data_IF_975031095713
#
_entry.id   IF_975031095713
#
_cell.length_a   1.000
_cell.length_b   1.000
_cell.length_c   1.000
_cell.angle_alpha   90.00
_cell.angle_beta   90.00
_cell.angle_gamma   90.00
#
_symmetry.space_group_name_H-M   'P 1'
#
loop_
_entity.id
_entity.type
_entity.pdbx_description
1 polymer ?
#
# COMPACT_ATOMS: atom_id res chain seq x y z
N UNK A 1 2.48 -8.74 -5.20
CA UNK A 1 3.71 -9.15 -5.06
C UNK A 1 4.31 -8.81 -4.35
N UNK A 2 5.36 -9.71 -3.10
CA UNK A 2 5.72 -9.29 -1.90
C UNK A 2 7.28 -9.44 -1.76
N UNK A 3 7.94 -8.99 -1.73
CA UNK A 3 9.75 -8.32 -1.54
C UNK A 3 10.69 -7.99 -0.48
N UNK A 4 11.43 -8.57 0.19
CA UNK A 4 12.29 -7.99 1.19
C UNK A 4 13.09 -7.09 0.82
N UNK A 5 13.80 -7.22 -0.19
CA UNK A 5 15.48 -6.62 -0.78
C UNK A 5 14.73 -6.47 -2.67
N UNK A 6 14.99 -5.07 -3.14
CA UNK A 6 14.82 -5.00 -4.15
C UNK A 6 15.44 -6.07 -5.34
N UNK A 7 16.73 -7.00 -4.52
CA UNK A 7 17.52 -7.68 -5.37
C UNK A 7 16.73 -9.38 -4.66
N UNK A 8 15.99 -9.03 -4.16
CA UNK A 8 15.42 -10.51 -4.04
C UNK A 8 14.06 -10.89 -4.91
N UNK A 9 14.06 -12.34 -5.05
CA UNK A 9 12.84 -12.58 -6.13
C UNK A 9 11.63 -12.31 -5.39
N UNK A 10 10.55 -11.42 -6.19
CA UNK A 10 9.59 -11.36 -5.46
C UNK A 10 8.45 -12.35 -5.21
N UNK A 11 7.50 -12.43 -4.28
CA UNK A 11 6.82 -13.74 -3.95
C UNK A 11 5.12 -13.10 -4.55
N UNK A 12 4.61 -14.23 -4.99
CA UNK A 12 3.41 -13.60 -5.28
C UNK A 12 2.27 -14.01 -4.17
N UNK A 13 1.87 -13.05 -3.35
CA UNK A 13 1.03 -13.24 -2.18
C UNK A 13 0.11 -12.42 -2.41
N UNK A 14 -1.26 -12.80 -1.41
CA UNK A 14 -2.56 -11.77 -1.41
C UNK A 14 -2.66 -11.23 -0.12
N UNK A 15 -3.49 -10.65 0.15
CA UNK A 15 -3.44 -9.49 1.36
C UNK A 15 -4.86 -9.95 1.61
N UNK A 16 -5.21 -10.05 3.12
CA UNK A 16 -4.33 -10.33 4.01
C UNK A 16 -3.29 -11.30 3.80
N UNK A 17 -1.94 -10.52 4.25
CA UNK A 17 -0.84 -11.48 4.07
C UNK A 17 -0.71 -12.42 5.34
N UNK A 18 -1.07 -13.77 5.15
CA UNK A 18 -0.69 -14.86 6.61
C UNK A 18 0.57 -15.41 6.31
N UNK A 19 1.45 -14.98 5.52
CA UNK A 19 2.97 -16.08 6.01
C UNK A 19 3.72 -14.72 5.87
N UNK A 20 4.13 -13.76 6.95
CA UNK A 20 4.51 -12.98 6.89
C UNK A 20 6.51 -13.22 6.60
N UNK A 21 6.88 -12.09 5.92
CA UNK A 21 8.10 -12.35 6.30
C UNK A 21 9.32 -11.61 7.36
N UNK A 22 9.63 -12.67 7.95
CA UNK A 22 10.19 -12.28 9.48
C UNK A 22 11.79 -11.34 8.63
N UNK A 23 11.51 -9.82 9.06
CA UNK A 23 12.34 -9.22 8.75
C UNK A 23 13.21 -8.33 10.19
N UNK A 24 14.43 -8.31 10.53
CA UNK A 24 14.91 -7.71 11.73
C UNK A 24 15.80 -6.38 11.54
N UNK A 25 15.97 -5.75 12.85
CA UNK A 25 17.00 -4.50 12.47
C UNK A 25 17.01 -3.78 11.11
N UNK A 26 15.95 -2.79 11.26
CA UNK A 26 15.76 -2.23 9.41
C UNK A 26 15.02 -2.55 8.51
N UNK A 27 15.10 -3.71 8.51
CA UNK A 27 14.54 -4.46 7.58
C UNK A 27 13.07 -3.98 6.70
N UNK A 28 13.31 -4.28 5.40
CA UNK A 28 12.06 -3.65 4.42
C UNK A 28 11.18 -4.48 3.72
N UNK A 29 9.66 -4.40 3.63
CA UNK A 29 9.00 -5.47 2.77
C UNK A 29 8.38 -4.37 2.00
N UNK A 30 8.44 -4.61 0.73
CA UNK A 30 7.68 -3.64 -0.45
C UNK A 30 6.79 -4.64 -1.15
N UNK A 31 5.49 -4.49 -0.88
CA UNK A 31 4.19 -5.04 -1.35
C UNK A 31 4.17 -3.96 -3.40
N UNK A 32 3.67 -4.77 -4.14
CA UNK A 32 3.52 -4.48 -5.23
C UNK A 32 2.52 -5.11 -6.08
N UNK A 33 1.66 -4.23 -6.60
CA UNK A 33 -0.08 -4.69 -7.44
C UNK A 33 0.33 -3.61 -8.83
N UNK A 34 0.14 -3.82 -9.92
CA UNK A 34 -0.43 -3.02 -11.20
C UNK A 34 -2.24 -3.24 -10.82
N UNK A 35 -3.10 -2.28 -11.46
CA UNK A 35 -4.19 -2.36 -11.30
C UNK A 35 -4.52 -0.86 -12.43
N UNK A 36 -5.71 -0.87 -13.03
CA UNK A 36 -6.51 -0.33 -14.06
C UNK A 36 -7.37 0.62 -13.46
N UNK A 37 -6.86 2.13 -13.67
CA UNK A 37 -7.72 3.33 -13.34
C UNK A 37 -9.52 2.85 -12.98
N UNK A 38 -10.31 3.18 -11.99
CA UNK A 38 -11.09 2.61 -12.06
C UNK A 38 -12.47 3.25 -13.37
N UNK A 39 -13.02 2.61 -14.24
CA UNK A 39 -13.94 3.20 -15.38
C UNK A 39 -15.20 3.82 -14.80
N UNK A 40 -15.86 5.04 -15.41
CA UNK A 40 -17.53 5.24 -15.11
C UNK A 40 -17.03 6.12 -13.92
N UNK A 41 -16.12 6.90 -13.38
CA UNK A 41 -15.88 7.34 -12.41
C UNK A 41 -16.44 8.74 -12.89
N UNK A 42 -17.35 9.96 -12.54
CA UNK A 42 -17.28 10.84 -12.43
C UNK A 42 -16.64 12.11 -12.11
N UNK A 43 -16.96 12.98 -12.53
CA UNK A 43 -15.98 14.90 -11.61
C UNK A 43 -16.48 14.43 -10.03
N UNK A 44 -17.23 14.57 -9.63
CA UNK A 44 -17.35 14.03 -7.77
C UNK A 44 -17.14 13.02 -7.24
N UNK A 45 -16.49 11.51 -8.21
CA UNK A 45 -16.10 10.41 -7.72
C UNK A 45 -14.83 10.87 -6.90
N UNK A 46 -14.46 10.38 -5.70
CA UNK A 46 -12.90 10.87 -5.38
C UNK A 46 -12.35 8.89 -4.96
N UNK A 47 -11.14 8.61 -5.33
CA UNK A 47 -10.36 6.99 -5.23
C UNK A 47 -9.73 7.08 -3.84
N UNK A 48 -10.23 6.22 -2.50
CA UNK A 48 -9.23 6.57 -1.59
C UNK A 48 -8.62 4.79 -1.74
N UNK A 49 -7.40 4.98 -1.64
CA UNK A 49 -6.89 3.49 -0.52
C UNK A 49 -6.45 3.57 0.38
N UNK A 50 -7.15 2.29 0.93
CA UNK A 50 -7.60 2.62 2.39
C UNK A 50 -6.82 0.93 2.32
N UNK A 51 -6.02 1.40 4.33
CA UNK A 51 -5.40 0.14 4.53
C UNK A 51 -5.75 0.26 5.99
N UNK A 52 -6.50 -0.44 6.79
CA UNK A 52 -7.25 -0.18 8.20
C UNK A 52 -6.27 -0.75 9.12
N UNK A 53 -5.06 -1.80 8.44
CA UNK A 53 -4.02 -2.26 9.78
C UNK A 53 -3.25 -2.73 8.69
N UNK A 54 -2.11 -2.80 9.61
CA UNK A 54 -0.50 -3.02 9.23
C UNK A 54 0.23 -3.46 10.23
N UNK A 55 1.14 -4.36 9.91
CA UNK A 55 2.43 -4.13 11.38
C UNK A 55 3.59 -3.66 10.91
N UNK A 56 4.39 -2.42 11.02
CA UNK A 56 5.91 -1.75 11.28
C UNK A 56 5.70 -0.92 11.76
N UNK A 57 6.78 -0.29 11.91
CA UNK A 57 7.11 0.75 12.29
C UNK A 57 6.87 2.09 11.72
N UNK A 58 7.37 1.86 10.30
CA UNK A 58 7.05 3.08 9.26
C UNK A 58 6.54 2.22 7.72
N UNK A 59 5.69 2.96 7.45
CA UNK A 59 5.38 2.79 5.84
C UNK A 59 5.45 4.21 4.90
N UNK A 60 5.56 3.21 3.48
CA UNK A 60 5.79 4.47 2.79
C UNK A 60 5.07 3.75 1.19
N UNK A 61 3.80 4.91 0.87
CA UNK A 61 3.15 4.39 -0.39
C UNK A 61 3.74 5.00 -1.45
N UNK A 62 4.20 4.65 -2.89
CA UNK A 62 4.11 5.18 -3.72
C UNK A 62 3.11 4.28 -4.52
N UNK A 63 2.53 5.78 -5.55
CA UNK A 63 1.71 5.63 -7.02
C UNK A 63 2.34 6.19 -8.22
N UNK A 64 2.66 4.84 -9.04
CA UNK A 64 3.85 5.16 -10.19
C UNK A 64 4.84 6.25 -9.88
N UNK A 65 5.59 5.05 -8.89
CA UNK A 65 7.12 5.88 -8.36
C UNK A 65 7.15 7.06 -7.56
N UNK A 66 5.68 7.49 -7.79
CA UNK A 66 5.65 8.74 -6.39
C UNK A 66 5.23 8.67 -5.50
N UNK A 67 6.17 9.14 -4.70
CA UNK A 67 5.79 8.76 -3.11
C UNK A 67 4.28 9.96 -2.58
N UNK A 68 3.49 9.36 -2.07
CA UNK A 68 1.89 10.07 -2.29
C UNK A 68 2.05 10.05 -0.76
N UNK A 69 2.49 9.36 0.26
CA UNK A 69 2.34 9.03 1.55
C UNK A 69 3.26 8.76 2.02
N UNK A 70 4.00 8.88 3.65
CA UNK A 70 5.00 8.45 4.54
C UNK A 70 4.52 8.61 5.93
N UNK A 71 4.64 7.43 6.63
CA UNK A 71 4.37 7.59 8.41
C UNK A 71 5.72 7.07 8.81
N UNK A 72 5.90 7.51 9.99
CA UNK A 72 6.87 6.75 11.00
C UNK A 72 5.75 6.15 12.37
N UNK A 73 4.48 6.29 12.44
CA UNK A 73 3.59 5.89 13.07
C UNK A 73 2.24 4.55 12.38
N UNK A 74 2.02 3.99 13.48
CA UNK A 74 1.14 2.25 13.04
C UNK A 74 -0.03 3.03 13.58
N UNK A 75 -0.76 3.54 12.04
CA UNK A 75 -1.99 4.13 11.98
C UNK A 75 -2.53 3.72 10.62
N UNK A 76 -4.56 3.31 10.59
CA UNK A 76 -5.37 3.36 10.00
C UNK A 76 -4.83 4.48 8.77
N UNK A 77 -4.63 4.08 7.57
CA UNK A 77 -4.26 4.75 6.33
C UNK A 77 -5.67 5.17 5.72
N UNK A 78 -5.93 5.74 5.30
CA UNK A 78 -6.78 6.49 4.06
C UNK A 78 -6.78 7.88 3.25
N UNK A 79 -6.05 7.40 1.94
CA UNK A 79 -5.59 8.24 0.80
C UNK A 79 -6.73 8.88 -0.42
N UNK A 80 -6.49 10.10 -0.50
CA UNK A 80 -6.96 10.56 -1.58
C UNK A 80 -6.11 10.10 -2.86
N UNK A 81 -6.22 9.09 -3.75
CA UNK A 81 -5.24 9.08 -5.12
C UNK A 81 -5.49 9.49 -6.19
N UNK A 82 -7.06 10.30 -6.23
CA UNK A 82 -7.87 10.50 -7.66
C UNK A 82 -6.49 11.10 -8.39
N UNK A 83 -5.61 12.28 -8.05
CA UNK A 83 -5.41 13.14 -9.07
C UNK A 83 -3.72 12.17 -9.27
N UNK A 84 -3.53 11.60 -8.82
CA UNK A 84 -2.17 10.48 -8.99
C UNK A 84 -2.61 9.03 -10.18
N UNK A 85 -3.84 8.96 -10.24
CA UNK A 85 -4.02 7.80 -11.09
C UNK A 85 -3.93 8.41 -12.76
N UNK A 86 -3.28 7.14 -13.12
CA UNK A 86 -3.10 7.13 -14.48
C UNK A 86 -3.97 5.97 -15.46
N UNK A 87 -4.17 5.91 -16.26
CA UNK A 87 -4.46 4.80 -16.96
C UNK A 87 -4.10 3.35 -16.48
N UNK A 88 -2.58 2.78 -16.43
CA UNK A 88 -1.84 1.72 -15.81
C UNK A 88 -1.54 2.47 -14.83
N UNK A 89 -1.70 1.65 -13.53
CA UNK A 89 -0.98 2.22 -12.57
C UNK A 89 -0.16 1.40 -11.91
N UNK A 90 0.82 1.70 -11.20
CA UNK A 90 1.41 0.49 -9.90
C UNK A 90 1.39 1.40 -8.59
N UNK A 91 0.61 0.71 -7.75
CA UNK A 91 1.31 1.00 -5.93
C UNK A 91 2.32 -0.24 -5.68
N UNK A 92 3.05 0.53 -4.85
CA UNK A 92 4.17 0.54 -4.28
C UNK A 92 3.40 0.76 -2.73
N UNK A 93 3.51 -0.23 -1.92
CA UNK A 93 3.77 -0.05 0.09
C UNK A 93 4.81 -0.38 0.20
N UNK A 94 6.14 0.25 1.40
CA UNK A 94 6.84 -0.41 1.70
C UNK A 94 6.41 0.22 3.45
N UNK A 95 6.59 -1.17 3.84
CA UNK A 95 6.93 -1.12 5.48
C UNK A 95 8.38 -1.02 5.94
N UNK A 96 8.75 -0.56 6.79
CA UNK A 96 10.40 -0.67 7.57
C UNK A 96 10.18 -1.38 8.73
N UNK A 97 10.74 -2.16 9.43
CA UNK A 97 10.77 -3.29 10.49
C UNK A 97 11.87 -1.83 11.58
N UNK A 98 11.36 -1.18 12.61
CA UNK A 98 12.41 -0.72 13.91
C UNK A 98 12.20 -1.38 14.43
N UNK A 99 11.30 -1.45 15.73
CA UNK A 99 11.53 -2.29 16.82
C UNK A 99 10.31 -3.65 16.77
N UNK A 100 9.29 -3.29 15.51
CA UNK A 100 8.34 -4.06 15.50
C UNK A 100 8.86 -5.33 14.92
N UNK A 101 8.78 -6.40 15.55
CA UNK A 101 9.52 -7.74 15.20
C UNK A 101 8.91 -8.45 13.72
N UNK A 102 7.91 -7.65 13.00
CA UNK A 102 6.94 -8.52 12.11
C UNK A 102 6.69 -7.09 11.10
N UNK A 103 6.76 -7.06 9.62
CA UNK A 103 6.06 -6.36 8.37
C UNK A 103 5.63 -6.64 7.82
N UNK A 104 4.30 -6.44 7.78
CA UNK A 104 2.95 -7.06 7.01
C UNK A 104 2.08 -6.27 6.85
N UNK A 105 0.94 -6.35 5.76
CA UNK A 105 -0.03 -6.02 5.45
C UNK A 105 -0.80 -7.45 5.92
N UNK A 106 -1.45 -7.20 7.13
CA UNK A 106 -2.38 -8.21 7.96
C UNK A 106 -4.14 -7.93 7.71
N UNK A 107 -4.38 -6.28 7.88
CA UNK A 107 -5.19 -6.02 7.08
C UNK A 107 -6.12 -6.23 5.41
N UNK A 108 -6.90 -5.93 5.53
CA UNK A 108 -7.50 -5.63 3.37
C UNK A 108 -6.93 -4.69 3.25
N UNK A 109 -6.65 -4.82 1.71
CA UNK A 109 -5.94 -3.18 1.28
C UNK A 109 -6.93 -3.33 0.17
N UNK A 110 -7.72 -2.02 0.00
CA UNK A 110 -8.82 -2.01 -0.51
C UNK A 110 -8.65 -0.37 -1.60
N UNK A 111 -9.49 -0.26 -2.58
CA UNK A 111 -9.71 0.89 -3.39
C UNK A 111 -11.11 1.07 -3.31
N UNK A 112 -11.80 2.15 -2.91
CA UNK A 112 -13.35 3.04 -2.57
C UNK A 112 -12.89 3.68 -3.24
N UNK A 113 -14.46 3.85 -3.60
CA UNK A 113 -14.82 4.89 -4.45
C UNK A 113 -16.04 5.52 -3.95
N UNK A 114 -15.98 6.78 -3.56
CA UNK A 114 -16.79 7.41 -2.87
C UNK A 114 -17.41 8.76 -3.96
N UNK A 115 -17.97 8.61 -3.75
CA UNK A 115 -19.46 10.13 -4.86
C UNK A 115 -19.59 10.71 -3.56
N UNK A 116 -19.31 12.45 -3.63
CA UNK A 116 -19.70 13.05 -2.99
C UNK A 116 -21.43 13.53 -3.51
N UNK A 117 -22.04 13.32 -3.21
CA UNK A 117 -23.64 13.77 -3.50
C UNK A 117 -23.44 15.39 -2.91
N UNK A 118 -24.17 16.45 -4.52
CA UNK A 118 -23.93 17.62 -4.07
C UNK A 118 -25.06 17.80 -2.69
#
# INVERSE_FOLDING_TARGET
MRSADPQSPPDKVDVPDTAPLVVTGGGRVTYRRVFNRPTGLTPTDVVWLSIPQYAADSVEVRINDTLIYQSDRTKPIRLDMTAALRPSNQLAITLTAGKCPTTVLDGAVTLEIESIDP
#
